data_IF_541538594923
#
_entry.id   IF_541538594923
#
_cell.length_a   1.000
_cell.length_b   1.000
_cell.length_c   1.000
_cell.angle_alpha   90.00
_cell.angle_beta   90.00
_cell.angle_gamma   90.00
#
_symmetry.space_group_name_H-M   'P 1'
#
loop_
_entity.id
_entity.type
_entity.pdbx_description
1 polymer ?
#
# COMPACT_ATOMS: atom_id res chain seq x y z
N UNK A 1 -7.99 -12.62 5.74
CA UNK A 1 -9.04 -12.05 5.66
C UNK A 1 -9.22 -12.29 3.87
N UNK A 2 -8.80 -10.34 3.53
CA UNK A 2 -8.90 -10.45 2.16
C UNK A 2 -8.61 -11.12 0.87
N UNK A 3 -6.93 -11.32 0.90
CA UNK A 3 -6.63 -12.28 -0.15
C UNK A 3 -7.23 -13.14 -0.21
N UNK A 4 -7.46 -14.30 0.92
CA UNK A 4 -8.00 -15.80 1.37
C UNK A 4 -9.46 -16.03 0.52
N UNK A 5 -10.32 -14.87 0.96
CA UNK A 5 -11.87 -14.61 0.52
C UNK A 5 -11.48 -14.60 -0.80
N UNK A 6 -10.72 -13.66 -1.83
CA UNK A 6 -10.69 -13.64 -3.15
C UNK A 6 -9.54 -14.95 -3.78
N UNK A 7 -9.35 -16.06 -2.45
CA UNK A 7 -8.10 -16.79 -3.32
C UNK A 7 -7.12 -16.52 -4.27
N UNK A 8 -6.45 -15.16 -3.64
CA UNK A 8 -5.43 -14.48 -4.33
C UNK A 8 -4.41 -14.86 -3.30
N UNK A 9 -3.02 -14.95 -3.47
CA UNK A 9 -1.86 -14.88 -2.93
C UNK A 9 -1.31 -13.37 -2.54
N UNK A 10 -1.49 -13.15 -1.15
CA UNK A 10 -1.11 -12.06 -0.95
C UNK A 10 -0.13 -11.52 -1.45
N UNK A 11 1.13 -11.81 -1.90
CA UNK A 11 2.31 -11.99 -2.24
C UNK A 11 1.81 -11.15 -3.82
N UNK A 12 1.25 -11.19 -4.40
CA UNK A 12 0.62 -10.76 -5.36
C UNK A 12 -0.51 -10.29 -5.42
N UNK A 13 -0.56 -9.52 -4.32
CA UNK A 13 -1.92 -8.55 -4.09
C UNK A 13 -0.87 -7.02 -3.81
N UNK A 14 -1.28 -6.78 -3.62
CA UNK A 14 -1.21 -4.87 -3.33
C UNK A 14 -2.16 -4.65 -2.54
N UNK A 15 -1.58 -3.84 -1.53
CA UNK A 15 -2.45 -2.94 -0.94
C UNK A 15 -2.52 -1.34 -1.00
N UNK A 16 -3.26 -0.58 -0.93
CA UNK A 16 -3.14 1.50 -1.09
C UNK A 16 -3.36 1.52 0.20
N UNK A 17 -2.86 2.31 0.90
CA UNK A 17 -2.98 2.92 2.10
C UNK A 17 -2.94 4.21 1.97
N UNK A 18 -2.32 4.51 3.27
CA UNK A 18 -2.22 6.24 3.59
C UNK A 18 -1.65 6.48 4.83
N UNK A 19 -1.40 5.74 6.22
CA UNK A 19 -0.91 5.43 7.13
C UNK A 19 -0.40 4.39 7.70
N UNK A 20 0.78 4.40 8.07
CA UNK A 20 1.94 3.57 9.44
C UNK A 20 0.76 2.10 9.87
N UNK A 21 -0.49 2.00 10.10
CA UNK A 21 -1.18 1.09 10.35
C UNK A 21 -1.06 0.20 8.96
N UNK A 22 -1.60 1.02 7.64
CA UNK A 22 -1.88 0.27 6.33
C UNK A 22 -0.45 -0.22 6.60
N UNK A 23 1.02 0.32 6.26
CA UNK A 23 2.10 -0.27 5.98
C UNK A 23 2.04 -1.62 6.93
N UNK A 24 1.72 -1.92 8.16
CA UNK A 24 2.22 -2.83 9.48
C UNK A 24 1.11 -4.01 8.88
N UNK A 25 -0.41 -3.18 8.29
CA UNK A 25 -1.35 -4.26 8.02
C UNK A 25 -0.73 -5.22 6.75
N UNK A 26 -0.15 -4.76 5.81
CA UNK A 26 -0.17 -4.96 4.43
C UNK A 26 1.75 -5.95 4.95
N UNK A 27 2.11 -5.82 5.44
CA UNK A 27 3.79 -6.38 5.84
C UNK A 27 3.38 -7.59 6.89
N UNK A 28 2.20 -7.40 7.57
CA UNK A 28 1.89 -8.45 8.12
C UNK A 28 0.93 -9.85 7.54
N UNK A 29 0.62 -9.10 6.74
CA UNK A 29 -0.30 -9.79 5.54
C UNK A 29 0.35 -10.49 4.60
N UNK A 30 1.69 -10.01 4.19
CA UNK A 30 2.41 -10.69 2.84
C UNK A 30 2.59 -9.46 1.98
N UNK A 31 1.62 -8.46 1.48
CA UNK A 31 1.45 -7.94 0.52
C UNK A 31 2.29 -6.64 0.03
N UNK A 32 2.18 -6.65 -1.33
CA UNK A 32 2.66 -5.10 -1.22
C UNK A 32 2.02 -3.86 -1.38
N UNK A 33 2.68 -2.70 -0.88
CA UNK A 33 1.92 -1.18 -0.19
C UNK A 33 2.26 -0.11 -0.77
N UNK A 34 1.63 0.71 -1.64
CA UNK A 34 1.83 2.27 -1.71
C UNK A 34 0.82 2.55 -0.93
N UNK A 35 1.51 3.99 -0.63
CA UNK A 35 0.70 4.74 0.11
C UNK A 35 0.82 6.04 -0.75
N UNK A 36 -0.19 7.09 -0.83
CA UNK A 36 -1.03 8.05 -1.03
C UNK A 36 0.21 9.62 0.01
N UNK A 37 0.59 10.68 -0.64
CA UNK A 37 1.25 11.22 0.33
C UNK A 37 0.46 12.19 1.34
N UNK A 38 -1.03 12.57 1.35
CA UNK A 38 -1.69 13.63 1.82
C UNK A 38 -2.59 12.73 2.79
N UNK A 39 -2.16 11.57 3.56
CA UNK A 39 -3.13 10.41 4.28
C UNK A 39 -3.10 10.72 5.33
N UNK A 40 -3.98 10.07 6.43
CA UNK A 40 -4.30 10.18 7.45
C UNK A 40 -2.97 9.46 8.84
N UNK A 41 -2.02 10.27 8.26
CA UNK A 41 -0.81 9.64 8.93
C UNK A 41 -0.35 10.70 10.34
N UNK A 42 -1.60 11.18 11.04
CA UNK A 42 -1.13 12.34 12.49
C UNK A 42 -0.34 12.84 12.10
N UNK A 43 0.09 13.45 10.92
CA UNK A 43 1.26 14.66 10.48
C UNK A 43 2.56 14.30 10.51
N UNK A 44 2.70 12.88 10.13
CA UNK A 44 3.94 12.49 9.96
C UNK A 44 4.33 11.53 8.49
N UNK A 45 5.02 12.16 7.66
CA UNK A 45 5.69 11.55 6.61
C UNK A 45 5.09 10.37 6.30
N UNK A 46 4.48 9.89 5.42
CA UNK A 46 4.06 8.62 5.53
C UNK A 46 5.50 7.77 4.80
N UNK A 47 6.31 8.42 4.23
CA UNK A 47 7.75 7.73 3.84
C UNK A 47 8.50 7.37 4.77
N UNK A 48 8.54 7.69 6.02
CA UNK A 48 8.91 7.10 7.09
C UNK A 48 9.04 6.09 7.88
N UNK A 49 7.36 5.89 7.21
CA UNK A 49 7.05 4.27 7.55
C UNK A 49 7.28 3.27 6.54
N UNK A 50 8.14 3.76 5.17
CA UNK A 50 8.74 2.51 4.18
C UNK A 50 7.92 1.40 3.86
N UNK A 51 7.02 2.43 3.20
CA UNK A 51 6.28 2.11 2.13
C UNK A 51 6.90 1.39 0.85
N UNK A 52 6.24 0.75 -0.57
CA UNK A 52 7.07 0.45 -1.32
C UNK A 52 6.99 1.38 -2.30
N UNK A 53 6.15 2.06 -2.54
CA UNK A 53 6.28 3.16 -3.20
C UNK A 53 5.42 5.00 -2.67
N UNK A 54 5.55 5.79 -2.70
CA UNK A 54 4.61 6.92 -2.34
C UNK A 54 3.84 7.59 -3.60
N UNK A 55 2.76 7.73 -3.44
CA UNK A 55 2.31 8.66 -4.40
C UNK A 55 1.55 9.70 -4.06
N UNK A 56 1.31 10.95 -4.94
CA UNK A 56 0.74 12.33 -4.54
C UNK A 56 -0.77 12.33 -4.98
N UNK A 57 -0.90 11.30 -5.91
CA UNK A 57 -2.61 11.20 -6.62
C UNK A 57 -2.73 9.68 -7.08
N UNK A 58 -4.30 9.30 -7.25
CA UNK A 58 -4.23 8.05 -7.31
C UNK A 58 -4.47 8.02 -9.06
N UNK A 59 -4.66 8.81 -9.78
CA UNK A 59 -3.68 9.04 -11.23
C UNK A 59 -2.59 8.83 -12.04
N UNK A 60 -1.54 8.68 -10.67
CA UNK A 60 0.00 7.80 -10.64
C UNK A 60 -0.03 6.98 -10.49
N UNK A 61 -1.04 5.95 -10.52
CA UNK A 61 -1.18 4.11 -9.75
C UNK A 61 -0.46 3.86 -10.83
N UNK A 62 -1.08 3.96 -12.26
CA UNK A 62 -0.30 3.28 -13.79
C UNK A 62 1.13 3.77 -14.03
N UNK A 63 1.51 4.43 -13.13
CA UNK A 63 3.01 4.59 -13.28
C UNK A 63 4.20 3.60 -11.83
N UNK A 64 3.11 3.29 -11.29
CA UNK A 64 3.93 2.72 -9.93
C UNK A 64 3.60 0.87 -9.96
N UNK A 65 2.50 0.44 -11.07
CA UNK A 65 1.85 -0.84 -11.23
C UNK A 65 2.59 -1.25 -12.33
N UNK A 66 3.10 -2.88 -12.89
CA UNK A 66 3.20 -2.95 -13.71
C UNK A 66 2.19 -4.08 -14.20
N UNK A 67 1.56 -3.94 -15.20
CA UNK A 67 0.73 -5.08 -15.75
C UNK A 67 1.31 -6.58 -16.12
N UNK A 68 1.26 -7.46 -15.43
CA UNK A 68 1.97 -8.64 -15.95
C UNK A 68 1.33 -9.47 -16.70
#
# INVERSE_FOLDING_TARGET
>A
HAAEFFKVDPHKALMLGDSINDVQAARAAGFQIICVSYGYNHGEDIRKANPDAVIDSLTQLDSVISYQ
#
